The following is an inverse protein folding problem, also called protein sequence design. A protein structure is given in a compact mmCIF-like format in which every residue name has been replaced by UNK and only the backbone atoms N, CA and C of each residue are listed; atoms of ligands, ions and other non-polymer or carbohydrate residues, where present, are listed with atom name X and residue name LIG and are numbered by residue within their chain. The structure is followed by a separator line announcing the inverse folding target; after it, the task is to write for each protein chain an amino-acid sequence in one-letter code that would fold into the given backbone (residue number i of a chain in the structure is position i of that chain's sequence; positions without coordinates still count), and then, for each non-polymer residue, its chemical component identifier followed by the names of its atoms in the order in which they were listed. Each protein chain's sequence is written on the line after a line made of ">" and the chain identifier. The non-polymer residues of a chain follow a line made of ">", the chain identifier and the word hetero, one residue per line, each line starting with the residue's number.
data_IF_580641413963
#
_entry.id   IF_580641413963
#
_cell.length_a   1.000
_cell.length_b   1.000
_cell.length_c   1.000
_cell.angle_alpha   90.00
_cell.angle_beta   90.00
_cell.angle_gamma   90.00
#
_symmetry.space_group_name_H-M   'P 1'
#
loop_
_entity.id
_entity.type
_entity.pdbx_description
1 polymer ?
#
# COMPACT_ATOMS: atom_id res chain seq x y z
N UNK A 1 21.18 8.59 15.58
CA UNK A 1 21.00 9.47 14.39
C UNK A 1 19.84 9.34 14.00
N UNK A 2 18.60 9.39 14.86
CA UNK A 2 17.15 8.59 14.42
C UNK A 2 16.34 9.08 14.54
N UNK A 3 16.39 10.70 14.05
CA UNK A 3 15.35 11.93 14.99
C UNK A 3 15.09 11.91 13.80
N UNK A 4 15.35 12.35 12.83
CA UNK A 4 15.26 12.82 11.07
C UNK A 4 14.01 12.75 10.19
N UNK A 5 14.03 11.02 10.31
CA UNK A 5 12.60 10.78 9.71
C UNK A 5 11.12 11.12 10.35
N UNK A 6 10.65 11.05 11.11
CA UNK A 6 9.61 11.59 12.44
C UNK A 6 9.50 13.04 11.99
N UNK A 7 10.30 13.38 11.50
CA UNK A 7 10.50 15.35 11.83
C UNK A 7 9.71 15.60 9.97
N UNK A 8 10.31 14.77 9.04
CA UNK A 8 9.88 15.01 7.70
C UNK A 8 8.54 14.74 7.47
N UNK A 9 7.93 13.38 8.10
CA UNK A 9 6.40 13.46 7.50
C UNK A 9 5.61 14.35 9.21
N UNK A 10 5.84 15.00 10.02
CA UNK A 10 5.55 15.61 10.50
C UNK A 10 5.38 17.12 9.87
N UNK A 11 6.58 17.46 8.95
CA UNK A 11 6.68 18.64 8.17
C UNK A 11 5.91 19.20 6.92
N UNK A 12 5.66 17.53 6.23
CA UNK A 12 4.65 17.75 5.41
C UNK A 12 3.60 17.76 5.65
N UNK A 13 2.78 17.13 6.72
CA UNK A 13 1.98 17.19 7.56
C UNK A 13 1.45 18.81 8.25
N UNK A 14 2.43 19.28 8.25
CA UNK A 14 2.26 20.92 8.93
C UNK A 14 2.42 21.65 7.56
N UNK A 15 3.12 21.27 6.20
CA UNK A 15 3.43 21.88 5.23
C UNK A 15 1.83 22.09 4.34
N UNK A 16 1.12 20.59 4.49
CA UNK A 16 -0.19 20.86 3.95
C UNK A 16 -0.49 21.73 5.20
N UNK A 17 -1.09 21.58 6.13
CA UNK A 17 -1.98 22.19 7.44
C UNK A 17 -1.29 23.89 7.11
N UNK A 18 -0.38 24.66 6.53
CA UNK A 18 -0.19 25.39 6.59
C UNK A 18 -0.14 26.42 5.58
N UNK A 19 -0.40 25.77 4.29
CA UNK A 19 -0.93 26.10 3.28
C UNK A 19 -3.11 26.36 3.34
N UNK A 20 -3.18 25.83 4.48
CA UNK A 20 -4.87 25.82 5.01
C UNK A 20 -4.95 27.31 5.90
N UNK A 21 -4.03 27.36 6.02
CA UNK A 21 -4.57 28.65 7.14
C UNK A 21 -4.61 30.21 6.29
N UNK A 22 -4.36 30.36 5.07
CA UNK A 22 -5.34 31.72 4.47
C UNK A 22 -6.30 31.63 4.23
N UNK A 23 -6.96 30.45 4.74
CA UNK A 23 -8.85 30.09 4.39
C UNK A 23 -9.56 30.03 5.26
N UNK A 24 -8.27 30.69 6.89
CA UNK A 24 -9.17 31.19 8.07
C UNK A 24 -9.55 32.20 8.08
N UNK A 25 -10.73 32.94 7.63
CA UNK A 25 -11.13 34.27 7.78
C UNK A 25 -12.57 33.83 9.21
N UNK A 26 -12.05 34.98 10.11
CA UNK A 26 -12.63 35.07 11.54
C UNK A 26 -14.23 35.05 11.13
N UNK A 27 -14.80 34.20 11.60
CA UNK A 27 -16.66 34.28 11.85
C UNK A 27 -16.87 32.54 11.17
N UNK A 28 -16.84 31.92 10.65
CA UNK A 28 -17.23 30.56 9.74
C UNK A 28 -16.65 29.00 10.29
N UNK A 29 -16.50 28.87 11.34
CA UNK A 29 -16.53 27.69 12.22
C UNK A 29 -17.29 26.48 11.60
N UNK A 30 -16.42 25.72 10.49
CA UNK A 30 -17.07 24.69 9.96
C UNK A 30 -18.92 24.66 9.05
N UNK A 31 -18.43 25.74 8.28
CA UNK A 31 -19.59 25.03 7.19
C UNK A 31 -18.40 24.36 6.29
N UNK A 32 -18.36 23.45 6.39
CA UNK A 32 -18.19 22.27 5.44
C UNK A 32 -19.56 22.16 4.80
N UNK A 33 -20.24 23.82 4.14
CA UNK A 33 -21.01 23.79 2.81
C UNK A 33 -20.47 22.11 2.11
N UNK A 34 -21.32 21.33 2.00
CA UNK A 34 -21.41 20.48 1.02
C UNK A 34 -21.56 21.28 -0.24
N UNK A 35 -20.11 21.76 -0.86
CA UNK A 35 -20.60 22.70 -2.69
C UNK A 35 -20.93 21.47 -2.89
N UNK A 36 -22.01 22.04 -3.79
CA UNK A 36 -22.65 21.39 -4.74
C UNK A 36 -21.13 19.84 -6.02
N UNK A 37 -21.12 19.43 -5.58
CA UNK A 37 -20.01 18.00 -5.98
C UNK A 37 -20.67 18.34 -7.70
N UNK A 38 -19.64 18.16 -8.45
CA UNK A 38 -19.94 18.11 -9.79
C UNK A 38 -20.26 17.08 -10.64
N UNK A 39 -21.37 16.93 -11.48
CA UNK A 39 -22.21 15.75 -11.91
C UNK A 39 -20.77 14.63 -12.04
N UNK A 40 -20.49 13.68 -11.47
CA UNK A 40 -19.50 12.61 -11.11
C UNK A 40 -20.41 11.38 -11.49
N UNK A 41 -21.39 10.93 -10.71
CA UNK A 41 -22.46 10.33 -10.98
C UNK A 41 -22.12 9.65 -12.62
N UNK A 42 -21.86 8.00 -12.63
CA UNK A 42 -21.46 7.20 -13.63
C UNK A 42 -20.44 7.90 -14.42
N UNK A 43 -19.74 8.14 -13.64
CA UNK A 43 -18.10 8.52 -14.52
C UNK A 43 -16.98 7.61 -14.06
N UNK A 44 -16.65 6.92 -14.58
CA UNK A 44 -15.67 5.53 -14.97
C UNK A 44 -13.94 6.56 -14.45
N UNK A 45 -13.19 6.14 -13.64
CA UNK A 45 -12.01 6.65 -13.46
C UNK A 45 -11.17 5.89 -13.14
N UNK A 46 -9.67 6.13 -14.20
CA UNK A 46 -8.09 5.19 -13.81
C UNK A 46 -7.29 5.79 -13.17
N UNK A 47 -6.37 5.53 -12.49
CA UNK A 47 -5.17 6.23 -12.52
C UNK A 47 -3.99 5.46 -12.05
N UNK A 48 -2.95 5.83 -12.60
CA UNK A 48 -1.24 5.02 -12.36
C UNK A 48 -0.66 6.10 -11.17
N UNK A 49 0.46 5.63 -10.37
CA UNK A 49 0.87 6.25 -9.89
C UNK A 49 1.84 5.56 -8.77
N UNK A 50 2.66 6.30 -8.35
CA UNK A 50 3.80 5.16 -7.15
C UNK A 50 3.73 5.38 -5.76
N UNK A 51 4.18 4.54 -4.64
CA UNK A 51 4.32 4.70 -3.51
C UNK A 51 5.75 4.37 -2.57
N UNK A 52 5.57 4.95 -1.51
CA UNK A 52 6.45 4.15 -0.80
C UNK A 52 5.73 4.03 0.73
N UNK A 53 6.37 2.60 1.40
CA UNK A 53 5.77 1.91 2.33
C UNK A 53 6.65 1.75 3.62
N UNK A 54 5.82 2.19 4.94
CA UNK A 54 6.93 1.53 6.51
C UNK A 54 5.86 0.93 6.86
N UNK A 55 6.43 -0.17 7.56
CA UNK A 55 5.57 -1.58 8.14
C UNK A 55 6.28 -1.30 9.56
N UNK A 56 5.07 -2.28 10.49
CA UNK A 56 5.26 -2.08 11.80
C UNK A 56 6.05 -3.42 12.28
N UNK A 57 6.71 -3.54 13.16
CA UNK A 57 7.83 -4.70 13.62
C UNK A 57 6.74 -5.92 13.48
N UNK A 58 6.96 -7.30 13.39
CA UNK A 58 5.94 -8.11 13.45
C UNK A 58 6.24 -9.60 13.80
N UNK A 59 5.81 -10.66 14.12
CA UNK A 59 6.23 -12.17 14.07
C UNK A 59 6.34 -12.48 13.03
N UNK A 60 6.64 -13.33 12.45
CA UNK A 60 7.11 -14.32 11.20
C UNK A 60 7.32 -15.87 12.22
N UNK A 61 5.96 -16.94 12.13
CA UNK A 61 6.54 -17.82 12.29
C UNK A 61 6.28 -19.02 11.24
N UNK A 62 7.17 -19.89 11.03
CA UNK A 62 7.93 -20.78 10.10
C UNK A 62 7.59 -22.23 10.36
N UNK A 63 7.00 -22.88 9.20
CA UNK A 63 6.66 -24.13 10.14
C UNK A 63 7.38 -24.95 8.60
N UNK A 64 7.76 -26.06 9.27
CA UNK A 64 8.38 -27.19 8.08
C UNK A 64 8.49 -28.68 8.55
N UNK A 65 8.44 -29.74 7.63
CA UNK A 65 8.65 -31.45 8.20
C UNK A 65 9.75 -31.05 9.34
N UNK A 66 9.99 -30.52 9.48
CA UNK A 66 11.52 -30.77 10.91
C UNK A 66 11.94 -28.85 11.20
N UNK A 67 10.62 -28.34 11.14
CA UNK A 67 11.06 -27.12 12.35
C UNK A 67 9.90 -26.51 12.49
N UNK A 68 9.14 -25.95 13.72
CA UNK A 68 8.55 -25.10 13.72
C UNK A 68 8.65 -23.92 14.67
N UNK A 69 9.21 -22.95 14.50
CA UNK A 69 9.44 -21.84 14.78
C UNK A 69 9.22 -20.13 14.51
N UNK A 70 9.02 -19.15 15.76
CA UNK A 70 8.88 -17.98 15.56
C UNK A 70 10.03 -16.94 15.68
N UNK A 71 10.01 -15.91 15.13
CA UNK A 71 11.19 -14.97 15.10
C UNK A 71 10.07 -13.62 15.21
N UNK A 72 10.33 -13.09 16.59
CA UNK A 72 9.62 -12.03 17.29
C UNK A 72 10.06 -10.26 16.66
N UNK A 73 9.47 -9.54 16.73
CA UNK A 73 9.60 -8.07 16.64
C UNK A 73 10.58 -7.83 15.14
N UNK A 74 10.21 -8.64 14.47
CA UNK A 74 11.15 -8.20 12.85
C UNK A 74 10.87 -6.94 12.42
N UNK A 75 11.66 -6.27 12.59
CA UNK A 75 12.03 -4.54 11.67
C UNK A 75 11.72 -5.39 10.16
N UNK A 76 10.98 -4.18 9.44
CA UNK A 76 11.52 -4.31 7.55
C UNK A 76 11.07 -3.12 7.38
N UNK A 77 11.88 -2.89 6.34
CA UNK A 77 11.95 -1.92 5.47
C UNK A 77 11.69 -1.70 3.96
N UNK A 78 10.95 -0.93 3.33
CA UNK A 78 10.29 -0.52 1.80
C UNK A 78 11.95 -0.68 1.23
N UNK A 79 11.74 -1.56 0.22
CA UNK A 79 12.76 -1.24 -0.88
C UNK A 79 12.42 -0.52 -2.40
N UNK A 80 13.10 0.91 -1.76
CA UNK A 80 12.79 1.77 -3.23
C UNK A 80 13.47 1.50 -3.95
N UNK A 81 12.98 1.73 -5.35
CA UNK A 81 14.00 2.08 -6.43
C UNK A 81 14.47 3.75 -6.44
N UNK A 82 15.50 3.89 -6.81
CA UNK A 82 16.24 5.59 -6.83
C UNK A 82 15.46 6.03 -7.88
N UNK A 83 15.05 7.13 -7.84
CA UNK A 83 14.44 8.46 -8.40
C UNK A 83 15.43 7.90 -9.89
N UNK A 84 14.91 7.83 -10.90
CA UNK A 84 15.24 7.98 -12.40
C UNK A 84 14.19 8.08 -13.61
N UNK A 85 14.16 9.14 -14.08
CA UNK A 85 13.22 9.43 -14.68
C UNK A 85 12.74 8.41 -16.10
N UNK A 86 13.55 7.78 -16.68
CA UNK A 86 14.13 6.61 -17.75
C UNK A 86 13.12 5.51 -16.85
N UNK A 87 13.54 5.25 -15.57
CA UNK A 87 12.49 3.76 -15.06
C UNK A 87 11.56 4.22 -14.51
N UNK A 88 10.80 5.60 -14.44
CA UNK A 88 9.45 6.23 -13.42
C UNK A 88 8.86 6.47 -14.94
N UNK A 89 9.28 6.70 -16.18
CA UNK A 89 8.17 7.45 -17.29
C UNK A 89 8.78 6.25 -18.72
N UNK A 90 9.39 5.65 -18.49
CA UNK A 90 9.65 4.66 -19.75
C UNK A 90 8.37 3.65 -19.37
N UNK A 91 7.51 3.07 -20.71
CA UNK A 91 6.64 2.09 -20.78
C UNK A 91 7.47 0.58 -20.56
N UNK A 92 8.13 0.13 -20.53
CA UNK A 92 8.82 -1.15 -20.45
C UNK A 92 9.78 -1.17 -18.90
N UNK A 93 9.72 -0.25 -18.18
CA UNK A 93 10.26 -0.13 -17.11
C UNK A 93 9.21 0.69 -15.87
N UNK A 94 7.80 1.06 -15.99
CA UNK A 94 7.05 2.02 -15.07
C UNK A 94 6.56 0.85 -13.93
N UNK A 95 6.48 -0.70 -14.09
CA UNK A 95 6.58 -1.52 -12.74
C UNK A 95 7.63 -1.92 -12.07
N UNK A 96 8.61 -1.30 -12.51
CA UNK A 96 9.66 -1.40 -11.77
C UNK A 96 9.89 -1.05 -10.48
N UNK A 97 9.69 0.25 -9.98
CA UNK A 97 9.27 1.13 -9.24
C UNK A 97 7.85 0.35 -8.35
N UNK A 98 8.11 0.76 -6.86
CA UNK A 98 6.20 0.74 -6.35
C UNK A 98 5.38 1.25 -6.58
N UNK A 99 4.68 0.52 -7.14
CA UNK A 99 3.37 1.46 -7.94
C UNK A 99 2.36 1.40 -7.91
N UNK A 100 0.91 1.87 -7.83
CA UNK A 100 -0.17 1.39 -7.40
C UNK A 100 -1.35 1.84 -8.79
N UNK A 101 -2.08 0.85 -9.05
CA UNK A 101 -3.60 1.64 -10.47
C UNK A 101 -4.68 1.13 -9.92
N UNK A 102 -5.77 1.89 -9.86
CA UNK A 102 -7.14 1.80 -10.22
C UNK A 102 -7.84 2.15 -10.87
N UNK A 103 -9.08 0.84 -11.18
CA UNK A 103 -9.82 1.80 -11.87
C UNK A 103 -11.18 1.80 -11.16
N UNK A 104 -11.94 2.72 -11.16
CA UNK A 104 -12.96 3.15 -9.87
C UNK A 104 -14.53 4.09 -10.77
N UNK A 105 -15.39 3.51 -10.54
CA UNK A 105 -17.37 4.31 -10.95
C UNK A 105 -17.54 4.68 -9.78
N UNK A 106 -18.01 6.26 -10.29
CA UNK A 106 -18.94 6.87 -8.86
C UNK A 106 -20.26 5.96 -9.29
N UNK A 107 -20.52 6.03 -7.98
CA UNK A 107 -22.34 5.69 -7.95
C UNK A 107 -23.09 6.66 -7.83
N UNK A 108 -22.33 7.84 -7.37
CA UNK A 108 -23.00 8.76 -7.69
C UNK A 108 -21.77 9.80 -7.27
N UNK A 109 -22.41 11.21 -6.97
CA UNK A 109 -21.52 12.49 -7.10
C UNK A 109 -20.42 12.27 -5.97
N UNK A 110 -20.69 11.69 -4.99
CA UNK A 110 -19.63 12.03 -3.99
C UNK A 110 -18.96 10.20 -3.56
N UNK A 111 -19.36 9.15 -4.13
CA UNK A 111 -19.38 8.10 -3.53
C UNK A 111 -18.78 7.04 -4.43
N UNK A 112 -17.59 6.99 -4.71
CA UNK A 112 -16.95 5.80 -5.71
C UNK A 112 -16.70 4.49 -5.22
N UNK A 113 -16.73 3.27 -6.26
CA UNK A 113 -16.12 2.14 -5.85
C UNK A 113 -14.97 1.94 -6.76
N UNK A 114 -14.03 1.26 -6.34
CA UNK A 114 -12.80 1.06 -7.12
C UNK A 114 -12.30 -0.36 -6.69
N UNK A 115 -11.56 -0.62 -7.73
CA UNK A 115 -10.83 -1.74 -7.22
C UNK A 115 -9.24 -1.64 -8.23
N UNK A 116 -7.80 -2.26 -7.46
CA UNK A 116 -7.06 -1.45 -7.87
C UNK A 116 -5.79 -2.75 -7.55
N UNK A 117 -4.76 -2.60 -7.27
CA UNK A 117 -2.88 -2.78 -6.87
C UNK A 117 -2.16 -2.11 -6.43
N UNK A 118 -2.03 -2.14 -5.43
CA UNK A 118 -0.84 -1.79 -4.69
C UNK A 118 0.23 -2.88 -4.44
N UNK A 119 1.29 -2.47 -4.94
CA UNK A 119 2.89 -3.28 -5.54
C UNK A 119 3.33 -2.43 -4.41
N UNK A 120 3.48 -3.15 -2.77
CA UNK A 120 4.59 -2.49 -2.12
C UNK A 120 5.83 -3.84 -2.35
N UNK A 121 6.72 -3.17 -1.41
CA UNK A 121 8.28 -3.63 -1.69
C UNK A 121 8.17 -4.26 0.14
N UNK A 122 8.32 -5.52 0.90
CA UNK A 122 8.73 -5.67 2.31
C UNK A 122 9.79 -6.04 2.28
N UNK A 123 11.14 -5.76 2.72
CA UNK A 123 12.24 -6.48 3.32
C UNK A 123 12.97 -6.65 4.64
N UNK A 124 12.48 -7.63 5.44
CA UNK A 124 13.05 -8.01 6.54
C UNK A 124 14.27 -7.48 6.92
N UNK A 125 14.99 -6.67 7.98
CA UNK A 125 16.13 -6.26 7.72
C UNK A 125 16.77 -7.35 8.65
N UNK A 126 18.24 -7.47 8.07
CA UNK A 126 19.64 -8.56 8.06
C UNK A 126 20.06 -7.77 9.65
N UNK A 127 20.90 -8.49 9.97
CA UNK A 127 21.81 -8.27 11.07
C UNK A 127 20.94 -7.34 12.19
N UNK A 128 19.43 -8.01 12.77
CA UNK A 128 19.45 -7.51 13.95
C UNK A 128 18.72 -7.99 14.74
N UNK A 129 18.82 -7.91 15.90
CA UNK A 129 18.85 -8.56 17.09
C UNK A 129 17.26 -9.28 17.50
N UNK A 130 16.82 -10.24 17.71
CA UNK A 130 15.34 -10.59 17.74
C UNK A 130 15.33 -11.81 18.79
N UNK A 131 14.26 -12.21 19.10
CA UNK A 131 13.73 -13.33 19.92
C UNK A 131 13.19 -14.92 18.72
N UNK A 132 13.80 -15.99 19.24
CA UNK A 132 13.45 -17.12 18.87
C UNK A 132 12.56 -18.13 19.90
N UNK A 133 11.53 -18.57 19.47
CA UNK A 133 10.47 -19.50 20.12
C UNK A 133 10.44 -20.71 19.72
N UNK A 134 10.23 -21.96 19.64
CA UNK A 134 9.88 -22.93 18.98
C UNK A 134 11.33 -23.91 18.71
N UNK A 135 11.12 -25.04 17.79
CA UNK A 135 12.48 -25.92 17.28
C UNK A 135 12.72 -26.02 16.28
N UNK A 136 14.10 -26.02 16.02
CA UNK A 136 14.35 -26.55 14.73
C UNK A 136 15.44 -27.75 14.99
N UNK A 137 14.81 -29.02 13.84
CA UNK A 137 15.48 -30.11 14.18
C UNK A 137 17.05 -30.04 13.12
N UNK A 138 17.94 -30.73 13.72
CA UNK A 138 19.14 -30.88 13.05
C UNK A 138 19.55 -31.34 11.41
N UNK A 139 18.32 -32.16 10.81
CA UNK A 139 17.58 -32.78 9.79
C UNK A 139 17.78 -31.09 8.77
N UNK A 140 17.17 -30.35 9.67
CA UNK A 140 16.92 -28.48 8.69
C UNK A 140 18.61 -28.40 8.92
N UNK A 141 19.04 -27.76 10.20
CA UNK A 141 19.91 -27.23 10.10
C UNK A 141 20.84 -27.74 11.19
N UNK A 142 22.25 -28.05 11.04
CA UNK A 142 23.09 -28.20 11.99
C UNK A 142 23.38 -27.24 13.37
N UNK A 143 24.23 -25.96 12.46
CA UNK A 143 23.95 -24.68 13.46
C UNK A 143 22.85 -24.15 13.88
N UNK A 144 21.85 -24.06 13.60
CA UNK A 144 20.20 -23.73 14.03
C UNK A 144 19.65 -24.67 15.02
N UNK A 145 20.32 -25.81 15.28
CA UNK A 145 19.46 -27.37 15.78
C UNK A 145 18.96 -26.30 17.26
N UNK A 146 17.90 -26.97 17.82
CA UNK A 146 17.72 -26.89 19.21
C UNK A 146 16.13 -26.17 19.61
N UNK A 147 15.72 -26.75 20.73
CA UNK A 147 14.59 -25.98 21.21
C UNK A 147 14.87 -24.80 22.16
N UNK A 148 13.94 -23.50 21.53
CA UNK A 148 14.38 -22.01 21.81
C UNK A 148 12.76 -21.63 22.80
N UNK A 149 13.16 -20.88 23.69
CA UNK A 149 12.27 -20.12 24.38
C UNK A 149 12.75 -18.36 24.17
N UNK A 150 12.33 -18.08 23.99
CA UNK A 150 12.17 -16.50 23.86
C UNK A 150 13.88 -15.97 23.83
N UNK A 151 14.74 -17.23 23.34
CA UNK A 151 16.29 -16.49 23.02
C UNK A 151 16.17 -15.79 21.74
N UNK A 152 17.35 -14.93 22.36
CA UNK A 152 17.96 -13.88 21.50
C UNK A 152 18.79 -14.33 20.46
N UNK A 153 18.26 -14.20 19.30
CA UNK A 153 18.86 -14.46 18.14
C UNK A 153 19.03 -13.58 17.01
N UNK A 154 20.30 -13.86 16.24
CA UNK A 154 20.98 -13.02 15.37
C UNK A 154 19.95 -13.42 14.23
N UNK A 155 19.02 -11.84 13.18
CA UNK A 155 18.45 -12.65 12.23
C UNK A 155 19.37 -12.19 10.79
N UNK A 156 20.28 -13.32 10.84
CA UNK A 156 21.12 -13.27 10.40
C UNK A 156 20.72 -13.73 8.59
N UNK A 157 21.62 -13.76 7.26
CA UNK A 157 20.79 -13.85 5.75
C UNK A 157 21.45 -15.15 5.46
N UNK A 158 22.45 -16.01 6.64
CA UNK A 158 22.48 -17.38 6.37
C UNK A 158 21.43 -18.27 6.92
N UNK A 159 20.83 -17.22 8.41
CA UNK A 159 19.65 -17.84 9.20
C UNK A 159 18.51 -17.94 8.19
N UNK A 160 18.03 -17.00 7.86
CA UNK A 160 16.34 -16.55 7.18
C UNK A 160 16.31 -15.26 6.55
N UNK A 161 16.44 -15.26 5.25
CA UNK A 161 16.50 -13.93 4.12
C UNK A 161 14.59 -14.14 3.90
N UNK A 162 14.51 -12.90 4.32
CA UNK A 162 12.94 -12.74 4.28
C UNK A 162 12.70 -11.81 3.42
N UNK A 163 11.61 -11.80 2.15
CA UNK A 163 11.60 -10.60 1.54
C UNK A 163 10.31 -10.87 0.50
N UNK A 164 9.46 -9.89 0.01
CA UNK A 164 8.45 -9.43 -1.04
C UNK A 164 8.89 -8.44 -1.63
N UNK A 165 9.79 -8.69 -2.42
CA UNK A 165 10.48 -7.37 -3.57
C UNK A 165 10.15 -7.39 -4.60
N UNK A 166 9.85 -8.47 -4.95
CA UNK A 166 8.94 -8.76 -6.56
C UNK A 166 7.49 -8.42 -6.42
N UNK A 167 7.23 -8.15 -5.10
CA UNK A 167 5.64 -7.59 -4.78
C UNK A 167 4.54 -8.07 -3.87
N UNK A 168 4.94 -7.48 -2.59
CA UNK A 168 3.32 -7.42 -1.63
C UNK A 168 2.72 -6.66 -2.47
N UNK A 169 2.12 -7.68 -3.37
CA UNK A 169 0.55 -7.25 -4.00
C UNK A 169 -0.20 -7.11 -3.04
N UNK A 170 -1.18 -6.06 -3.15
CA UNK A 170 -2.53 -5.71 -2.20
C UNK A 170 -3.36 -5.28 -3.13
N UNK A 171 -3.73 -6.38 -3.84
CA UNK A 171 -5.13 -6.44 -4.46
C UNK A 171 -6.62 -6.12 -3.58
N UNK A 172 -6.91 -5.00 -4.21
CA UNK A 172 -8.26 -4.70 -2.99
C UNK A 172 -9.39 -3.90 -3.87
N UNK A 173 -10.61 -3.87 -3.26
CA UNK A 173 -11.91 -2.90 -3.83
C UNK A 173 -11.90 -2.33 -2.53
N UNK A 174 -11.99 -0.58 -2.66
CA UNK A 174 -12.67 0.48 -2.03
C UNK A 174 -13.60 1.31 -2.35
N UNK A 175 -14.16 1.41 -1.05
CA UNK A 175 -15.26 2.22 -1.20
C UNK A 175 -14.47 3.66 -0.54
N UNK A 176 -15.07 4.84 -1.55
CA UNK A 176 -14.05 5.97 -1.33
C UNK A 176 -16.09 7.06 -1.38
N UNK A 177 -15.69 8.12 -0.36
CA UNK A 177 -15.85 9.53 -0.51
C UNK A 177 -15.57 10.27 -0.92
N UNK A 178 -16.01 11.44 -1.22
CA UNK A 178 -15.59 12.96 -1.82
C UNK A 178 -16.41 13.93 -1.36
N UNK A 179 -15.88 14.54 -0.90
CA UNK A 179 -15.92 16.41 -0.44
C UNK A 179 -14.91 17.44 -1.45
N UNK A 180 -15.99 18.33 -2.11
CA UNK A 180 -15.44 19.49 -2.53
C UNK A 180 -14.37 20.46 -1.44
N UNK A 181 -13.20 20.99 -1.49
CA UNK A 181 -12.83 22.06 -0.69
C UNK A 181 -12.56 22.86 -1.42
N UNK A 182 -12.71 23.26 -2.92
CA UNK A 182 -12.68 24.20 -3.85
C UNK A 182 -12.73 24.26 -5.16
N UNK A 183 -13.16 25.24 -6.07
CA UNK A 183 -13.70 25.13 -7.56
C UNK A 183 -13.26 26.68 -7.95
N UNK A 184 -12.80 26.35 -9.38
CA UNK A 184 -12.54 27.76 -9.78
C UNK A 184 -11.92 27.07 -11.07
N UNK A 185 -13.12 27.63 -12.13
CA UNK A 185 -13.32 27.65 -13.78
C UNK A 185 -13.65 25.61 -14.12
N UNK A 186 -12.75 25.28 -14.29
CA UNK A 186 -12.84 23.87 -14.49
C UNK A 186 -11.56 23.39 -13.76
N UNK A 187 -10.95 24.06 -12.79
CA UNK A 187 -10.25 22.95 -11.64
C UNK A 187 -11.15 22.84 -10.18
N UNK A 188 -10.63 21.96 -9.85
CA UNK A 188 -11.53 21.24 -8.91
C UNK A 188 -10.34 20.83 -7.80
N UNK A 189 -10.53 21.11 -6.23
CA UNK A 189 -9.56 20.39 -5.42
C UNK A 189 -10.95 19.72 -4.35
N UNK A 190 -10.52 18.36 -4.17
CA UNK A 190 -11.00 17.36 -3.62
C UNK A 190 -10.42 16.97 -2.43
N UNK A 191 -11.11 16.64 -1.25
CA UNK A 191 -10.63 15.53 -0.30
C UNK A 191 -11.53 14.49 -0.30
N UNK A 192 -10.74 13.60 -0.16
CA UNK A 192 -11.46 11.87 -0.15
C UNK A 192 -11.03 10.95 1.21
N UNK A 193 -12.02 9.58 0.87
CA UNK A 193 -11.37 9.05 2.35
C UNK A 193 -12.06 7.90 1.82
N UNK A 194 -11.74 6.68 2.04
CA UNK A 194 -12.59 5.71 1.90
C UNK A 194 -11.70 4.43 2.66
N UNK A 195 -12.65 3.16 2.73
CA UNK A 195 -12.31 2.01 3.30
C UNK A 195 -11.96 0.66 2.05
N UNK A 196 -11.21 -0.29 2.44
CA UNK A 196 -10.72 -1.20 1.56
C UNK A 196 -10.61 -2.55 2.12
N UNK A 197 -10.77 -3.87 1.83
CA UNK A 197 -10.88 -5.19 1.89
C UNK A 197 -9.92 -5.25 0.17
N UNK A 198 -9.17 -6.07 0.53
CA UNK A 198 -8.68 -7.06 0.18
C UNK A 198 -7.73 -8.00 0.39
N UNK A 199 -6.90 -9.11 -1.25
CA UNK A 199 -6.38 -10.36 -1.13
C UNK A 199 -4.46 -9.73 -1.21
N UNK A 200 -3.89 -10.66 -0.57
CA UNK A 200 -2.69 -10.38 -0.49
C UNK A 200 -2.13 -11.68 -1.85
N UNK A 201 -1.40 -11.04 -2.80
CA UNK A 201 -1.06 -12.10 -3.31
C UNK A 201 0.48 -11.59 -3.94
N UNK A 202 1.67 -12.07 -2.87
CA UNK A 202 2.86 -11.64 -2.99
C UNK A 202 3.70 -12.58 -3.44
N UNK A 203 4.87 -12.00 -4.30
CA UNK A 203 5.93 -13.06 -4.61
C UNK A 203 7.07 -13.12 -3.45
N UNK A 204 6.93 -14.76 -2.92
CA UNK A 204 7.80 -14.20 -1.50
C UNK A 204 9.31 -15.02 -1.91
N UNK A 205 10.32 -14.13 -1.33
CA UNK A 205 11.66 -14.61 -1.88
C UNK A 205 12.12 -14.64 -0.52
N UNK A 206 12.11 -16.09 0.15
CA UNK A 206 12.47 -16.41 1.20
C UNK A 206 13.56 -17.78 1.20
N UNK A 207 14.59 -17.95 2.11
CA UNK A 207 15.59 -18.47 2.24
C UNK A 207 15.88 -19.19 3.46
N UNK A 208 15.90 -20.26 3.69
CA UNK A 208 16.28 -20.99 5.14
C UNK A 208 17.58 -21.47 5.52
N UNK A 209 18.31 -21.27 6.10
CA UNK A 209 19.34 -22.35 6.74
C UNK A 209 20.15 -22.13 5.19
N UNK A 210 20.83 -21.09 4.75
CA UNK A 210 21.03 -20.98 3.21
C UNK A 210 21.21 -21.84 2.64
N UNK A 211 19.81 -21.93 2.22
CA UNK A 211 19.13 -23.09 1.31
C UNK A 211 18.32 -21.86 0.64
N UNK A 212 18.02 -21.74 -0.78
CA UNK A 212 17.39 -20.72 -1.61
C UNK A 212 15.43 -21.18 -1.62
N UNK A 213 14.70 -20.74 -1.38
CA UNK A 213 13.34 -21.02 -1.01
C UNK A 213 12.34 -20.96 -2.56
N UNK A 214 11.71 -21.46 -2.75
CA UNK A 214 10.60 -21.18 -3.71
C UNK A 214 10.22 -19.31 -3.80
N UNK A 215 10.25 -19.00 -4.96
CA UNK A 215 10.37 -17.70 -5.53
C UNK A 215 8.88 -17.73 -6.24
N UNK A 216 7.83 -17.91 -5.70
CA UNK A 216 6.56 -17.94 -6.45
C UNK A 216 5.63 -16.76 -5.84
N UNK A 217 4.83 -16.15 -6.52
CA UNK A 217 3.09 -16.12 -6.66
C UNK A 217 2.02 -16.84 -5.99
N UNK A 218 1.90 -16.61 -4.59
CA UNK A 218 0.87 -17.20 -3.96
C UNK A 218 -0.53 -16.25 -3.78
N UNK A 219 -1.68 -17.02 -3.29
CA UNK A 219 -2.54 -16.24 -2.50
C UNK A 219 -2.31 -16.35 -0.71
N UNK A 220 -1.76 -15.42 -0.44
CA UNK A 220 -1.04 -15.75 0.70
C UNK A 220 -1.92 -15.48 2.31
N UNK A 221 -3.06 -14.31 2.13
CA UNK A 221 -3.76 -13.86 3.15
C UNK A 221 -4.70 -12.46 2.26
N UNK A 222 -5.42 -11.65 3.72
CA UNK A 222 -5.96 -10.68 3.20
C UNK A 222 -5.37 -9.49 4.28
N UNK A 223 -5.92 -8.33 4.12
CA UNK A 223 -5.74 -7.08 4.40
C UNK A 223 -6.86 -6.12 4.54
N UNK A 224 -7.00 -5.11 5.03
CA UNK A 224 -8.02 -4.25 5.02
C UNK A 224 -7.51 -3.12 5.41
N UNK A 225 -7.84 -1.59 4.77
CA UNK A 225 -7.15 -0.39 4.57
C UNK A 225 -8.43 0.93 4.60
N UNK A 226 -7.78 2.38 5.16
CA UNK A 226 -8.04 3.21 5.17
C UNK A 226 -7.33 4.34 4.37
N UNK A 227 -7.66 4.84 3.77
CA UNK A 227 -7.14 5.98 2.60
C UNK A 227 -8.38 7.08 2.94
N UNK A 228 -6.98 8.79 2.87
CA UNK A 228 -7.71 9.68 2.96
C UNK A 228 -6.44 10.59 1.86
N UNK A 229 -7.26 11.79 0.95
CA UNK A 229 -5.87 11.92 0.27
C UNK A 229 -6.98 13.57 -0.18
N UNK A 230 -6.17 14.14 -1.07
CA UNK A 230 -6.36 15.12 -2.10
C UNK A 230 -6.32 14.80 -3.58
N UNK A 231 -7.50 15.29 -4.11
CA UNK A 231 -7.51 15.28 -5.47
C UNK A 231 -7.36 16.66 -5.98
N UNK A 232 -6.26 16.62 -7.30
CA UNK A 232 -6.81 18.26 -7.74
C UNK A 232 -6.93 17.35 -9.37
N UNK A 233 -8.07 17.98 -9.81
CA UNK A 233 -8.71 17.65 -10.64
C UNK A 233 -8.09 19.28 -11.96
N UNK A 234 -7.23 18.87 -12.76
CA UNK A 234 -6.64 19.90 -13.24
C UNK A 234 -7.29 20.58 -14.69
N UNK A 235 -7.50 19.76 -15.85
CA UNK A 235 -8.40 20.33 -16.85
C UNK A 235 -9.71 19.01 -16.98
N UNK A 236 -10.62 19.46 -17.76
CA UNK A 236 -11.67 17.90 -17.50
C UNK A 236 -11.41 16.57 -18.49
N UNK A 237 -11.25 15.76 -17.41
CA UNK A 237 -11.14 14.17 -17.33
C UNK A 237 -9.61 13.78 -16.45
N UNK A 238 -8.75 15.10 -16.38
CA UNK A 238 -6.84 14.71 -16.51
C UNK A 238 -7.11 15.37 -14.79
N UNK A 239 -6.73 14.66 -13.36
CA UNK A 239 -6.25 14.90 -12.23
C UNK A 239 -4.81 14.52 -11.83
N UNK A 240 -4.71 14.68 -10.51
CA UNK A 240 -3.65 14.10 -9.84
C UNK A 240 -4.58 13.90 -8.38
N UNK A 241 -3.69 12.54 -7.75
CA UNK A 241 -3.81 12.33 -6.08
C UNK A 241 -2.36 12.33 -5.10
N UNK A 242 -2.87 12.82 -4.42
CA UNK A 242 -2.03 12.97 -3.25
C UNK A 242 -2.67 12.26 -2.07
N UNK A 243 -2.06 10.96 -1.92
CA UNK A 243 -2.89 10.55 -0.51
C UNK A 243 -1.68 9.56 0.01
N UNK A 244 -2.66 9.10 2.08
CA UNK A 244 -1.81 8.23 2.91
C UNK A 244 -2.75 7.28 2.61
N UNK A 245 -2.46 5.91 3.20
CA UNK A 245 -2.97 5.01 3.06
C UNK A 245 -2.30 3.89 4.30
N UNK A 246 -3.38 4.00 5.18
CA UNK A 246 -2.46 2.90 6.31
C UNK A 246 -3.16 1.56 6.28
N UNK A 247 -2.95 0.20 6.76
CA UNK A 247 -3.54 -0.80 7.30
C UNK A 247 -3.61 -2.18 7.85
N UNK A 248 -3.92 -3.12 7.55
CA UNK A 248 -3.68 -4.40 8.16
C UNK A 248 -3.48 -4.90 7.15
N UNK A 249 -2.37 -5.74 7.55
CA UNK A 249 -1.94 -7.45 6.55
C UNK A 249 -2.20 -8.17 7.12
N UNK A 250 -2.63 -9.44 7.32
CA UNK A 250 -3.05 -10.60 7.65
C UNK A 250 -1.98 -12.30 6.70
N UNK A 251 -1.23 -12.26 6.55
CA UNK A 251 -0.87 -13.43 5.56
C UNK A 251 -0.90 -14.98 6.53
N UNK A 252 -1.49 -15.39 6.56
CA UNK A 252 -1.47 -17.02 6.72
C UNK A 252 -0.99 -18.50 5.88
N UNK A 253 -0.59 -17.98 5.11
CA UNK A 253 -0.39 -18.92 4.18
C UNK A 253 0.77 -18.90 3.05
N UNK A 254 1.96 -18.31 3.56
CA UNK A 254 3.31 -17.68 3.01
C UNK A 254 3.94 -19.08 2.75
N UNK A 255 4.13 -19.47 1.56
CA UNK A 255 4.77 -20.69 0.71
C UNK A 255 6.49 -19.62 0.82
N UNK A 256 7.23 -20.83 1.65
CA UNK A 256 8.71 -20.74 1.95
C UNK A 256 9.48 -21.20 0.63
N UNK A 257 10.47 -22.58 1.64
CA UNK A 257 11.27 -23.53 0.70
C UNK A 257 10.06 -24.29 -0.44
N UNK A 258 9.04 -25.05 0.08
CA UNK A 258 8.33 -25.69 -0.96
C UNK A 258 6.77 -25.32 -0.43
N UNK A 259 6.00 -25.78 -1.38
CA UNK A 259 4.15 -25.81 -1.05
C UNK A 259 3.89 -26.11 0.53
N UNK A 260 4.81 -27.21 0.92
CA UNK A 260 4.28 -27.76 2.11
C UNK A 260 4.82 -26.97 3.41
N UNK A 261 6.07 -25.73 3.14
CA UNK A 261 6.86 -25.37 4.29
C UNK A 261 6.02 -23.67 3.80
N UNK A 262 5.49 -23.32 5.08
CA UNK A 262 5.06 -22.21 5.09
C UNK A 262 5.38 -21.10 6.05
N UNK A 263 5.50 -19.85 5.87
CA UNK A 263 4.98 -18.73 6.70
C UNK A 263 3.88 -17.96 7.35
N UNK A 264 3.66 -17.57 8.45
CA UNK A 264 2.76 -16.69 8.67
C UNK A 264 2.93 -15.81 9.33
N UNK A 265 2.82 -14.55 8.72
CA UNK A 265 2.84 -13.09 9.18
C UNK A 265 1.94 -11.74 9.16
N UNK A 266 1.19 -11.27 10.20
CA UNK A 266 0.48 -9.73 10.38
C UNK A 266 1.64 -8.85 10.66
N UNK A 267 0.79 -7.21 10.30
CA UNK A 267 1.78 -6.38 10.29
C UNK A 267 0.98 -5.25 9.49
N UNK A 268 1.06 -3.73 10.67
CA UNK A 268 0.25 -2.68 9.60
C UNK A 268 1.33 -2.04 8.91
N UNK A 269 0.86 -1.59 7.84
CA UNK A 269 1.41 -0.53 6.84
C UNK A 269 1.30 0.49 6.72
N UNK A 270 1.77 1.53 6.34
CA UNK A 270 1.67 2.90 5.99
C UNK A 270 2.08 2.92 4.96
N UNK A 271 1.28 3.69 3.52
CA UNK A 271 1.79 3.92 2.42
C UNK A 271 1.60 5.51 1.84
N UNK A 272 2.58 6.30 1.47
CA UNK A 272 2.58 7.50 0.76
C UNK A 272 2.48 7.20 -0.58
N UNK A 273 1.21 7.72 -1.32
CA UNK A 273 0.90 7.48 -2.49
C UNK A 273 0.87 9.10 -3.31
N UNK A 274 1.36 9.16 -4.83
CA UNK A 274 1.17 9.91 -5.61
C UNK A 274 0.86 9.13 -7.06
N UNK A 275 -0.08 9.84 -7.51
CA UNK A 275 -0.71 9.79 -8.87
C UNK A 275 -1.67 10.11 -9.96
N UNK A 276 -1.09 10.37 -11.01
CA UNK A 276 -2.21 10.57 -11.91
C UNK A 276 -3.39 10.01 -12.65
N UNK A 277 -4.34 10.56 -13.10
CA UNK A 277 -5.53 9.86 -13.58
C UNK A 277 -5.72 10.79 -14.42
N UNK A 278 -6.97 10.04 -14.97
CA UNK A 278 -8.08 10.28 -16.37
C UNK A 278 -9.67 9.84 -15.98
N UNK A 279 -10.56 10.78 -15.76
CA UNK A 279 -12.08 10.31 -15.54
C UNK A 279 -12.57 10.27 -17.05
N UNK A 280 -13.24 9.20 -17.49
CA UNK A 280 -14.33 9.15 -18.62
C UNK A 280 -15.61 9.87 -18.43
N UNK A 281 -16.39 10.80 -19.18
CA UNK A 281 -17.79 11.00 -19.13
C UNK A 281 -18.56 10.07 -20.07
N UNK A 282 -18.36 8.65 -19.86
CA UNK A 282 -19.25 7.81 -21.32
C UNK A 282 -20.24 7.86 -21.41
N UNK A 283 -21.46 8.04 -20.17
CA UNK A 283 -22.63 7.61 -19.80
C UNK A 283 -23.27 9.06 -20.34
N UNK A 284 -23.03 10.18 -19.18
CA UNK A 284 -23.60 11.45 -19.30
C UNK A 284 -23.34 12.00 -21.03
N UNK A 285 -22.85 11.82 -21.66
CA UNK A 285 -23.14 12.47 -23.29
C UNK A 285 -23.97 11.56 -24.09
N UNK A 286 -24.77 10.39 -23.86
CA UNK A 286 -25.70 9.65 -24.13
C UNK A 286 -26.68 10.18 -23.76
N UNK A 287 -26.92 10.58 -22.77
CA UNK A 287 -28.16 11.05 -21.88
C UNK A 287 -28.47 12.62 -22.22
N UNK A 288 -27.26 13.18 -22.48
CA UNK A 288 -27.65 14.81 -23.24
C UNK A 288 -27.75 14.52 -24.57
N UNK A 289 -27.08 13.96 -25.86
CA UNK A 289 -27.68 13.84 -26.87
C UNK A 289 -28.89 13.42 -27.36
N UNK A 290 -29.98 11.96 -26.35
CA UNK A 290 -31.01 11.65 -26.13
C UNK A 290 -32.01 12.51 -25.90
N UNK A 291 -31.41 13.64 -25.24
CA UNK A 291 -32.71 14.96 -24.44
C UNK A 291 -32.84 15.76 -25.64
N UNK A 292 -31.68 15.96 -26.43
CA UNK A 292 -31.60 16.75 -27.72
C UNK A 292 -31.90 16.50 -28.90
N UNK A 293 -32.85 14.80 -29.38
CA UNK A 293 -33.69 14.77 -30.66
C UNK A 293 -35.05 14.78 -29.78
N UNK A 294 -35.68 15.71 -30.57
CA UNK A 294 -37.41 15.81 -30.38
C UNK A 294 -37.55 14.62 -31.21
#
# INVERSE_FOLDING_TARGET
>A
MRVSFKIQSLLLFLFVFSFLQPLYSEGDLLKISCLKSTERKKQIWIYWGYNRAQYSKSNINFTGPNYDFTLFDICAKDRATPFSARVYFTPNTIWIPQYNYRIGYFLNDWLSLNIGLDHMKYVAVTDQMTKISGRIDSLSSLQYAGNYEQTPIEFTSDFVRFEHTDGLNYVSAELETYGRLWKKNKQELDFFAGYGLGVLIPRSDVDLFDHEGANIFHLAGWGTSLVAGLRFDIIPGLFVNMSVKGGFIHMADIVTMNKQEKAKQKFFFLQEMASVGYSLNYFNKKEKASQNNP
#
